data_IF_134013266674
#
_entry.id   IF_134013266674
#
_cell.length_a   1.000
_cell.length_b   1.000
_cell.length_c   1.000
_cell.angle_alpha   90.00
_cell.angle_beta   90.00
_cell.angle_gamma   90.00
#
_symmetry.space_group_name_H-M   'P 1'
#
loop_
_entity.id
_entity.type
_entity.pdbx_description
1 polymer ?
#
# COMPACT_ATOMS: atom_id res chain seq x y z
N UNK A 1 25.20 1.31 -9.84
CA UNK A 1 24.26 1.88 -10.41
C UNK A 1 23.34 2.55 -9.83
N UNK A 2 23.07 3.54 -9.25
CA UNK A 2 21.98 4.16 -8.36
C UNK A 2 20.66 4.47 -9.37
N UNK A 3 19.46 4.27 -9.02
CA UNK A 3 18.42 4.54 -9.86
C UNK A 3 18.13 5.34 -9.22
N UNK A 4 17.28 6.11 -9.49
CA UNK A 4 16.30 7.28 -9.02
C UNK A 4 15.20 6.39 -8.63
N UNK A 5 15.09 7.05 -6.92
CA UNK A 5 13.91 6.68 -6.32
C UNK A 5 13.16 7.98 -6.39
N UNK A 6 11.81 7.88 -5.61
CA UNK A 6 11.49 9.18 -4.83
C UNK A 6 10.36 8.98 -4.05
N UNK A 7 10.88 9.20 -2.58
CA UNK A 7 10.79 8.82 -1.17
C UNK A 7 10.53 9.82 -0.60
N UNK A 8 8.92 9.68 -0.37
CA UNK A 8 8.42 10.23 1.12
C UNK A 8 9.05 10.80 2.48
N UNK A 9 9.18 11.45 3.16
CA UNK A 9 10.18 11.54 4.42
C UNK A 9 9.32 12.13 5.60
N UNK A 10 9.88 11.75 6.99
CA UNK A 10 9.08 12.22 8.25
C UNK A 10 10.00 11.47 9.28
N UNK A 11 10.06 12.91 10.00
CA UNK A 11 10.91 12.70 11.56
C UNK A 11 11.12 11.26 11.67
N UNK A 12 12.20 10.77 10.62
CA UNK A 12 13.42 10.18 10.73
C UNK A 12 12.52 8.36 10.41
N UNK A 13 11.66 8.69 9.83
CA UNK A 13 11.06 7.47 8.46
C UNK A 13 11.40 8.12 7.53
N UNK A 14 11.24 7.06 6.23
CA UNK A 14 11.17 7.30 5.09
C UNK A 14 10.21 6.41 4.39
N UNK A 15 9.35 6.62 3.02
CA UNK A 15 8.66 5.73 2.75
C UNK A 15 8.26 6.15 1.37
N UNK A 16 9.30 4.65 0.71
CA UNK A 16 9.68 5.30 -1.01
C UNK A 16 8.09 4.88 -1.87
N UNK A 17 7.85 5.46 -2.56
CA UNK A 17 6.87 6.12 -3.29
C UNK A 17 7.32 5.31 -4.80
N UNK A 18 8.15 4.96 -5.23
CA UNK A 18 8.56 4.65 -6.59
C UNK A 18 10.31 4.29 -6.08
N UNK A 19 10.33 2.79 -6.39
CA UNK A 19 11.56 2.72 -6.12
C UNK A 19 11.73 1.37 -7.86
N UNK A 20 12.86 1.49 -8.44
CA UNK A 20 13.22 0.59 -9.31
C UNK A 20 13.56 -0.61 -8.71
N UNK A 21 14.20 -0.78 -7.70
CA UNK A 21 14.64 -1.89 -7.32
C UNK A 21 13.62 -2.63 -6.16
N UNK A 22 13.53 -3.96 -5.80
CA UNK A 22 12.45 -4.69 -5.25
C UNK A 22 12.74 -4.45 -3.47
N UNK A 23 13.42 -3.62 -3.23
CA UNK A 23 14.07 -2.88 -1.73
C UNK A 23 13.31 -1.56 -2.06
N UNK A 24 11.77 -1.26 -0.93
CA UNK A 24 11.89 0.13 -0.17
C UNK A 24 12.82 0.13 0.85
N UNK A 25 13.85 0.47 0.57
CA UNK A 25 14.81 1.23 1.94
C UNK A 25 14.58 2.82 1.73
N UNK A 26 14.59 3.20 3.26
CA UNK A 26 14.93 4.90 3.10
C UNK A 26 15.70 5.43 3.98
N UNK A 27 15.99 6.84 3.70
CA UNK A 27 16.92 7.83 4.06
C UNK A 27 16.05 9.09 4.77
N UNK A 28 16.68 9.67 5.99
CA UNK A 28 16.14 10.73 6.59
C UNK A 28 16.52 11.85 5.88
N UNK A 29 14.85 12.97 6.02
CA UNK A 29 14.79 14.32 5.64
C UNK A 29 13.06 15.04 5.56
N UNK A 30 12.43 15.78 6.88
CA UNK A 30 12.12 16.46 6.85
C UNK A 30 10.04 16.58 5.97
N UNK A 31 9.31 16.81 7.24
CA UNK A 31 7.61 17.24 6.21
C UNK A 31 7.33 16.40 5.65
N UNK A 32 6.47 15.50 6.70
CA UNK A 32 5.54 14.87 6.27
C UNK A 32 3.80 15.52 6.65
N UNK A 33 2.72 15.60 5.99
CA UNK A 33 1.40 15.77 5.99
C UNK A 33 1.03 15.30 7.33
N UNK A 34 1.06 16.12 9.05
CA UNK A 34 0.14 15.35 9.76
C UNK A 34 -0.92 14.35 9.77
N UNK A 35 -1.47 14.50 8.39
CA UNK A 35 -2.49 13.14 8.12
C UNK A 35 -1.60 12.01 7.85
N UNK A 36 -0.49 11.79 7.97
CA UNK A 36 0.19 10.65 7.56
C UNK A 36 1.00 10.30 8.65
N UNK A 37 1.17 11.17 9.72
CA UNK A 37 1.52 10.88 10.91
C UNK A 37 1.17 9.50 11.49
N UNK A 38 2.08 8.57 12.21
CA UNK A 38 1.81 7.42 12.70
C UNK A 38 0.86 6.45 11.45
N UNK A 39 1.10 6.73 10.69
CA UNK A 39 0.31 5.85 9.68
C UNK A 39 0.78 4.92 9.14
N UNK A 40 0.44 3.49 8.65
CA UNK A 40 1.52 2.76 7.30
C UNK A 40 0.96 3.28 6.30
N UNK A 41 1.79 3.12 5.57
CA UNK A 41 1.32 3.47 4.23
C UNK A 41 1.81 2.58 3.12
N UNK A 42 1.21 2.75 1.53
CA UNK A 42 1.35 1.68 0.89
C UNK A 42 1.21 2.54 -0.51
N UNK A 43 2.13 3.02 -1.19
CA UNK A 43 1.82 4.04 -2.40
C UNK A 43 1.47 2.94 -3.72
N UNK A 44 0.70 3.57 -4.12
CA UNK A 44 0.37 3.21 -5.64
C UNK A 44 0.73 3.84 -6.85
N UNK A 45 0.59 3.24 -8.30
CA UNK A 45 1.40 3.77 -9.44
C UNK A 45 0.90 4.84 -9.59
N UNK A 46 -0.19 5.07 -9.38
CA UNK A 46 -0.82 6.53 -9.64
C UNK A 46 -0.77 7.72 -8.85
N UNK A 47 0.49 7.38 -7.76
CA UNK A 47 0.78 8.45 -6.77
C UNK A 47 -0.18 8.49 -5.86
N UNK A 48 -1.16 8.06 -5.50
CA UNK A 48 -1.78 8.15 -4.52
C UNK A 48 -1.41 7.08 -3.16
N UNK A 49 -1.65 7.47 -2.11
CA UNK A 49 -1.30 7.00 -1.30
C UNK A 49 -2.00 5.89 -0.20
N UNK A 50 -2.12 4.54 -0.21
CA UNK A 50 -3.10 4.30 0.67
C UNK A 50 -2.60 4.13 2.35
N UNK A 51 -2.62 4.78 2.92
CA UNK A 51 -2.85 4.57 4.36
C UNK A 51 -3.53 4.16 5.35
N UNK A 52 -3.02 3.17 6.28
CA UNK A 52 -4.01 2.91 7.26
C UNK A 52 -3.45 3.67 8.80
N UNK A 53 -4.16 4.10 9.46
CA UNK A 53 -4.57 4.17 10.80
C UNK A 53 -4.36 2.89 11.84
N UNK A 54 -3.25 2.95 12.35
CA UNK A 54 -2.74 1.62 13.26
C UNK A 54 -3.65 1.27 14.61
N UNK A 55 -4.76 2.53 14.91
CA UNK A 55 -5.19 2.01 16.16
C UNK A 55 -6.66 1.74 15.63
N UNK A 56 -7.26 2.33 14.26
CA UNK A 56 -8.54 2.53 14.30
C UNK A 56 -8.95 1.17 12.89
N UNK A 57 -7.60 0.86 12.44
CA UNK A 57 -7.27 0.38 11.39
C UNK A 57 -8.36 1.16 10.04
N UNK A 58 -9.04 1.99 10.28
CA UNK A 58 -9.63 2.77 9.34
C UNK A 58 -8.60 3.21 8.04
N UNK A 59 -9.10 2.90 6.50
CA UNK A 59 -7.97 3.13 5.34
C UNK A 59 -8.12 4.13 4.64
N UNK A 60 -7.93 4.56 3.78
CA UNK A 60 -8.28 5.70 3.04
C UNK A 60 -7.05 6.15 1.70
N UNK A 61 -7.28 6.24 0.93
CA UNK A 61 -6.19 6.97 -0.46
C UNK A 61 -5.74 8.61 -0.30
N UNK A 62 -4.90 8.63 -0.12
CA UNK A 62 -4.64 10.25 0.19
C UNK A 62 -3.67 10.54 -0.99
N UNK A 63 -4.25 11.61 -1.63
CA UNK A 63 -3.36 12.76 -2.59
C UNK A 63 -2.52 13.56 -2.21
N UNK A 64 -1.05 13.38 -2.52
CA UNK A 64 -0.14 14.61 -1.94
C UNK A 64 0.04 15.50 -2.71
N UNK A 65 -0.18 15.03 -3.87
CA UNK A 65 -0.50 16.52 -4.84
C UNK A 65 -1.11 17.92 -4.42
N UNK A 66 -2.59 17.53 -3.44
CA UNK A 66 -3.82 18.99 -2.85
C UNK A 66 -4.04 18.35 -2.13
N UNK A 67 -3.70 17.30 -1.31
CA UNK A 67 -4.67 16.55 0.02
C UNK A 67 -5.28 16.39 0.54
N UNK A 68 -5.84 15.66 -0.74
CA UNK A 68 -7.47 15.40 -1.09
C UNK A 68 -6.97 13.62 -0.53
N UNK A 69 -8.48 13.00 0.47
CA UNK A 69 -8.25 12.24 0.89
C UNK A 69 -9.95 11.38 0.36
N UNK A 70 -9.69 10.02 0.15
CA UNK A 70 -10.98 8.94 -0.44
C UNK A 70 -11.32 8.22 0.43
N UNK A 71 -12.08 8.19 1.59
CA UNK A 71 -11.92 7.16 2.17
C UNK A 71 -12.57 5.78 2.22
N UNK A 72 -12.12 4.88 2.38
CA UNK A 72 -12.44 3.18 2.18
C UNK A 72 -12.49 2.86 3.63
N UNK A 73 -13.41 1.83 3.52
CA UNK A 73 -13.56 0.88 4.74
C UNK A 73 -12.71 0.08 5.28
N UNK A 74 -12.68 0.21 6.51
CA UNK A 74 -11.90 -0.58 7.61
C UNK A 74 -10.63 -1.25 6.85
N UNK A 75 -9.83 -2.12 6.51
CA UNK A 75 -9.08 -2.90 6.19
C UNK A 75 -8.33 -3.90 7.41
N UNK A 76 -9.26 -4.89 7.78
CA UNK A 76 -9.04 -5.83 8.57
C UNK A 76 -8.92 -7.56 8.21
N UNK A 77 -7.65 -7.93 9.03
CA UNK A 77 -7.45 -9.12 8.28
C UNK A 77 -5.71 -8.78 7.94
N UNK A 78 -5.09 -7.84 7.27
CA UNK A 78 -3.76 -7.48 6.86
C UNK A 78 -3.12 -7.24 8.28
N UNK A 79 -1.75 -7.49 8.47
CA UNK A 79 -1.06 -7.05 9.43
C UNK A 79 -0.48 -6.10 8.44
N UNK A 80 0.21 -4.57 9.99
CA UNK A 80 0.60 -3.55 9.34
C UNK A 80 2.17 -4.11 8.98
N UNK A 81 3.07 -5.26 9.25
CA UNK A 81 4.20 -5.46 8.77
C UNK A 81 4.04 -5.99 7.41
N UNK A 82 2.69 -6.50 7.23
CA UNK A 82 2.44 -7.13 5.56
C UNK A 82 2.12 -5.91 4.66
N UNK A 83 1.38 -4.76 5.67
CA UNK A 83 1.04 -3.71 4.92
C UNK A 83 1.90 -3.13 3.86
N UNK A 84 3.52 -2.65 4.92
CA UNK A 84 4.08 -1.89 4.15
C UNK A 84 5.09 -2.39 3.16
N UNK A 85 4.76 -4.17 3.39
CA UNK A 85 5.37 -4.83 2.05
C UNK A 85 5.02 -5.42 0.91
N UNK A 86 3.43 -5.16 1.19
CA UNK A 86 2.21 -4.96 -0.14
C UNK A 86 2.17 -4.21 -1.14
N UNK A 87 1.59 -4.12 -2.01
CA UNK A 87 1.25 -3.60 -3.34
C UNK A 87 0.23 -3.40 -3.37
N UNK A 88 0.09 -1.78 -3.63
CA UNK A 88 -1.37 -1.38 -3.92
C UNK A 88 -1.18 -0.89 -5.44
N UNK A 89 -2.27 -1.21 -5.96
CA UNK A 89 -2.73 -1.03 -7.24
C UNK A 89 -4.25 0.16 -7.77
N UNK A 90 -4.40 0.51 -8.48
CA UNK A 90 -5.93 1.11 -8.65
C UNK A 90 -5.78 0.74 -9.79
N UNK A 91 -7.56 0.22 -10.78
CA UNK A 91 -7.25 -0.02 -11.86
C UNK A 91 -7.69 1.25 -12.63
N UNK A 92 -7.60 3.08 -12.02
CA UNK A 92 -7.87 3.58 -12.63
C UNK A 92 -7.72 4.71 -11.49
N UNK A 93 -8.97 5.98 -12.06
CA UNK A 93 -8.87 7.31 -10.74
C UNK A 93 -9.29 6.51 -10.10
N UNK A 94 -8.91 7.09 -8.49
CA UNK A 94 -10.00 6.52 -7.13
C UNK A 94 -11.35 7.78 -7.13
N UNK A 95 -11.26 8.74 -8.07
CA UNK A 95 -12.15 9.27 -7.68
C UNK A 95 -13.20 8.33 -8.56
N UNK A 96 -12.89 8.21 -9.57
CA UNK A 96 -13.95 7.34 -10.84
C UNK A 96 -14.76 6.71 -10.43
N UNK A 97 -16.06 6.29 -11.06
CA UNK A 97 -16.76 5.44 -10.43
C UNK A 97 -16.38 3.85 -11.08
N UNK A 98 -16.61 3.10 -10.36
CA UNK A 98 -16.09 1.97 -10.52
C UNK A 98 -14.32 1.47 -10.57
N UNK A 99 -13.45 2.52 -10.07
CA UNK A 99 -12.31 2.45 -9.83
C UNK A 99 -12.46 0.75 -8.74
N UNK A 100 -11.16 0.35 -8.75
CA UNK A 100 -10.90 -0.91 -8.30
C UNK A 100 -9.54 -0.74 -7.30
N UNK A 101 -9.80 -0.67 -5.98
CA UNK A 101 -8.24 -0.85 -5.51
C UNK A 101 -7.87 -2.45 -4.71
N UNK A 102 -6.68 -2.35 -5.59
CA UNK A 102 -6.22 -4.07 -5.14
C UNK A 102 -5.04 -3.77 -4.17
N UNK A 103 -5.06 -4.94 -3.08
CA UNK A 103 -3.71 -5.02 -2.59
C UNK A 103 -3.42 -6.37 -2.34
N UNK A 104 -1.91 -6.47 -2.78
CA UNK A 104 -1.46 -7.78 -3.39
C UNK A 104 -0.36 -8.17 -2.32
N UNK A 105 -0.64 -9.11 -0.80
CA UNK A 105 0.53 -9.64 -0.28
C UNK A 105 1.49 -10.11 -0.71
N UNK A 106 2.57 -9.78 -0.28
CA UNK A 106 4.10 -10.43 -0.37
C UNK A 106 4.00 -11.54 -0.56
N UNK A 107 3.53 -12.35 0.55
CA UNK A 107 3.81 -13.95 0.43
C UNK A 107 2.96 -14.69 0.96
N UNK A 108 1.50 -13.93 0.51
CA UNK A 108 0.66 -14.90 0.16
C UNK A 108 -0.31 -14.84 -0.79
N UNK A 109 -0.81 -15.49 -1.60
CA UNK A 109 -1.56 -15.53 -2.79
C UNK A 109 -3.09 -15.15 -2.48
N UNK A 110 -3.55 -14.33 -1.68
CA UNK A 110 -4.49 -13.42 -0.86
C UNK A 110 -4.58 -12.18 -2.08
N UNK A 111 -5.59 -11.52 -2.32
CA UNK A 111 -5.52 -10.08 -3.08
C UNK A 111 -7.04 -9.78 -2.19
N UNK A 112 -6.60 -8.62 -1.95
CA UNK A 112 -7.79 -7.88 -1.12
C UNK A 112 -8.25 -6.96 -1.80
N UNK A 113 -9.69 -6.59 -2.29
CA UNK A 113 -10.03 -5.42 -2.98
C UNK A 113 -11.17 -4.54 -2.19
N UNK A 114 -11.24 -3.66 -2.67
CA UNK A 114 -12.81 -2.75 -2.76
C UNK A 114 -12.89 -1.28 -3.71
N UNK A 115 -14.21 -1.36 -3.73
CA UNK A 115 -14.46 -0.01 -4.54
C UNK A 115 -14.32 1.66 -3.74
N UNK A 116 -13.63 2.71 -4.12
CA UNK A 116 -13.92 3.69 -3.15
C UNK A 116 -15.07 4.07 -3.68
N UNK A 117 -15.85 4.94 -2.53
CA UNK A 117 -16.89 6.04 -2.92
C UNK A 117 -18.84 4.94 -3.17
N UNK A 118 -18.50 4.23 -2.45
CA UNK A 118 -19.55 3.16 -2.44
C UNK A 118 -19.74 2.53 -0.73
N UNK A 119 -21.11 3.34 -0.11
CA UNK A 119 -20.49 3.30 1.28
C UNK A 119 -20.85 2.17 1.96
N UNK A 120 -21.88 0.68 1.13
CA UNK A 120 -22.03 -0.28 1.86
C UNK A 120 -20.88 -1.27 1.72
N UNK A 121 -19.74 -0.74 0.60
CA UNK A 121 -18.25 -2.00 0.64
C UNK A 121 -17.79 -2.31 1.92
N UNK A 122 -17.20 -3.42 1.87
CA UNK A 122 -16.22 -4.08 1.95
C UNK A 122 -14.81 -4.14 1.80
N UNK A 123 -13.82 -4.29 2.16
CA UNK A 123 -12.58 -4.99 1.89
C UNK A 123 -12.67 -6.27 1.54
N UNK A 124 -13.15 -6.95 0.29
CA UNK A 124 -13.41 -8.33 0.16
C UNK A 124 -11.91 -8.94 -0.42
N UNK A 125 -11.74 -10.11 0.16
CA UNK A 125 -10.09 -11.03 0.39
C UNK A 125 -10.55 -12.12 -0.88
N UNK A 126 -9.62 -12.51 -1.69
CA UNK A 126 -9.88 -13.62 -2.68
C UNK A 126 -8.56 -14.00 -2.93
N UNK A 127 -8.83 -15.59 -2.12
CA UNK A 127 -7.39 -16.29 -2.48
C UNK A 127 -7.17 -16.91 -3.87
N UNK A 128 -5.92 -16.80 -4.47
CA UNK A 128 -5.68 -17.65 -5.77
C UNK A 128 -5.33 -18.48 -5.08
N UNK A 129 -5.73 -19.64 -5.78
CA UNK A 129 -5.04 -20.87 -6.17
C UNK A 129 -3.71 -20.37 -7.06
N UNK A 130 -2.31 -20.67 -6.98
CA UNK A 130 -1.38 -20.50 -8.02
C UNK A 130 -0.92 -21.82 -8.10
N UNK A 131 -1.30 -23.12 -7.45
CA UNK A 131 -1.01 -24.67 -7.66
C UNK A 131 0.01 -24.75 -6.73
N UNK A 132 0.55 -26.02 -6.46
CA UNK A 132 1.80 -26.54 -5.62
C UNK A 132 3.04 -25.99 -6.31
N UNK A 133 3.50 -25.30 -5.36
CA UNK A 133 5.00 -24.75 -6.13
C UNK A 133 5.89 -25.19 -5.53
N UNK A 134 6.93 -25.70 -6.23
CA UNK A 134 8.15 -26.72 -5.20
C UNK A 134 9.27 -25.03 -5.27
N UNK A 135 9.23 -25.00 -3.44
CA UNK A 135 10.51 -23.90 -3.50
C UNK A 135 11.64 -24.82 -3.55
N UNK A 136 12.77 -23.99 -4.45
CA UNK A 136 14.40 -24.98 -4.19
C UNK A 136 14.64 -24.12 -3.47
N UNK A 137 15.16 -24.83 -2.13
CA UNK A 137 16.36 -24.55 -1.45
C UNK A 137 17.44 -24.21 -1.66
N UNK A 138 17.54 -23.06 -2.09
CA UNK A 138 18.88 -22.56 -2.19
C UNK A 138 19.94 -23.22 -0.61
N UNK A 139 20.63 -24.51 -0.30
CA UNK A 139 21.72 -25.24 0.21
C UNK A 139 22.75 -23.94 0.07
N UNK A 140 22.85 -22.49 1.36
CA UNK A 140 24.07 -22.18 1.28
C UNK A 140 24.96 -22.77 1.74
N UNK A 141 26.37 -22.90 0.98
CA UNK A 141 27.20 -23.66 1.35
C UNK A 141 28.11 -22.64 1.51
#
# INVERSE_FOLDING_TARGET
>A
MELPCLAFHQCGRSTPLFSATEQKRTIPAGDMDATLAGKVVCPTAQGHLLARDAATSATFLYNPRNGETIHLPPLIGVQDAVLVDSHCLLSGDPAAPGCVVLLVEPEDTSIWHVRPGDDDTQWAKHDYDIGEQILDVEEDL
#
